data_IF_484965972195
#
_entry.id   IF_484965972195
#
_cell.length_a   1.000
_cell.length_b   1.000
_cell.length_c   1.000
_cell.angle_alpha   90.00
_cell.angle_beta   90.00
_cell.angle_gamma   90.00
#
_symmetry.space_group_name_H-M   'P 1'
#
loop_
_entity.id
_entity.type
_entity.pdbx_description
1 polymer ?
#
# COMPACT_ATOMS: atom_id res chain seq x y z
N UNK A 1 6.04 -17.38 24.22
CA UNK A 1 7.23 -17.87 23.27
C UNK A 1 6.37 -16.95 21.57
N UNK A 2 7.04 -16.36 21.11
CA UNK A 2 6.82 -15.83 19.74
C UNK A 2 6.60 -16.72 18.68
N UNK A 3 5.38 -16.65 18.07
CA UNK A 3 5.70 -18.03 16.98
C UNK A 3 6.85 -17.99 15.85
N UNK A 4 7.42 -19.11 15.90
CA UNK A 4 8.42 -19.29 14.64
C UNK A 4 8.11 -17.87 13.45
N UNK A 5 9.12 -17.62 12.83
CA UNK A 5 9.00 -16.74 11.56
C UNK A 5 8.94 -17.84 10.16
N UNK A 6 8.07 -17.46 9.73
CA UNK A 6 7.93 -17.92 8.24
C UNK A 6 8.70 -16.82 7.38
N UNK A 7 10.17 -17.43 7.15
CA UNK A 7 10.77 -16.79 6.07
C UNK A 7 9.54 -16.42 4.90
N UNK A 8 9.81 -15.27 4.58
CA UNK A 8 8.98 -15.07 2.83
C UNK A 8 9.77 -16.13 1.77
N UNK A 9 8.65 -16.59 1.40
CA UNK A 9 9.41 -17.41 0.27
C UNK A 9 8.93 -16.47 -0.99
N UNK A 10 8.58 -15.38 -0.96
CA UNK A 10 8.34 -14.71 -2.44
C UNK A 10 9.63 -14.06 -2.86
N UNK A 11 10.01 -14.95 -4.34
CA UNK A 11 11.61 -14.47 -5.53
C UNK A 11 10.89 -13.10 -6.06
N UNK A 12 9.58 -12.71 -6.11
CA UNK A 12 9.48 -12.08 -7.33
C UNK A 12 9.76 -10.41 -6.81
N UNK A 13 10.73 -9.90 -7.53
CA UNK A 13 11.34 -8.29 -6.84
C UNK A 13 10.31 -7.09 -8.01
N UNK A 14 9.51 -7.32 -8.84
CA UNK A 14 8.96 -6.35 -9.64
C UNK A 14 7.59 -6.88 -9.35
N UNK A 15 7.14 -7.07 -8.78
CA UNK A 15 5.73 -7.74 -8.46
C UNK A 15 4.50 -6.50 -7.81
N UNK A 16 3.84 -5.47 -7.87
CA UNK A 16 3.31 -4.52 -7.62
C UNK A 16 1.86 -5.35 -6.80
N UNK A 17 1.74 -5.09 -5.68
CA UNK A 17 0.44 -5.30 -5.30
C UNK A 17 -0.37 -3.87 -5.37
N UNK A 18 -1.91 -4.13 -5.88
CA UNK A 18 -2.53 -3.38 -5.85
C UNK A 18 -3.70 -3.25 -5.03
N UNK A 19 -4.11 -2.23 -4.44
CA UNK A 19 -5.49 -2.53 -3.13
C UNK A 19 -6.31 -1.57 -4.03
N UNK A 20 -7.97 -1.48 -4.28
CA UNK A 20 -8.40 -0.57 -4.67
C UNK A 20 -8.50 -0.05 -3.19
N UNK A 21 -8.85 1.62 -3.08
CA UNK A 21 -9.34 2.38 -2.09
C UNK A 21 -10.06 2.30 -1.37
N UNK A 22 -11.56 1.39 -1.87
CA UNK A 22 -12.43 1.40 -1.31
C UNK A 22 -12.67 0.30 -0.57
N UNK A 23 -11.71 -1.04 -0.33
CA UNK A 23 -11.65 -2.04 0.60
C UNK A 23 -10.82 -0.98 1.77
N UNK A 24 -10.82 0.28 1.89
CA UNK A 24 -10.08 0.66 3.29
C UNK A 24 -11.08 1.57 3.30
N UNK A 25 -12.17 1.20 3.15
CA UNK A 25 -13.79 1.65 3.73
C UNK A 25 -13.39 2.43 5.30
N UNK A 26 -13.09 1.39 6.11
CA UNK A 26 -12.91 1.84 7.44
C UNK A 26 -11.94 2.54 7.91
N UNK A 27 -11.21 3.36 7.25
CA UNK A 27 -9.98 4.23 7.22
C UNK A 27 -10.63 5.31 7.93
N UNK A 28 -10.25 5.88 9.22
CA UNK A 28 -10.81 6.89 9.69
C UNK A 28 -10.32 8.77 9.46
N UNK A 29 -9.38 8.56 8.19
CA UNK A 29 -9.04 9.78 6.87
C UNK A 29 -8.84 9.12 5.85
N UNK A 30 -9.06 9.94 4.90
CA UNK A 30 -8.89 9.46 3.18
C UNK A 30 -7.65 10.41 2.65
N UNK A 31 -7.14 11.25 3.26
CA UNK A 31 -6.09 12.00 3.47
C UNK A 31 -4.46 11.21 3.23
N UNK A 32 -4.08 11.31 1.57
CA UNK A 32 -3.06 10.54 1.36
C UNK A 32 -1.87 10.69 2.20
N UNK A 33 -1.58 11.62 2.42
CA UNK A 33 -0.59 12.35 3.35
C UNK A 33 -0.28 11.91 5.04
N UNK A 34 -1.58 11.36 5.36
CA UNK A 34 -1.42 11.14 6.52
C UNK A 34 -1.55 9.17 6.61
N UNK A 35 -1.53 9.00 5.42
CA UNK A 35 -1.71 7.37 5.36
C UNK A 35 0.03 7.02 5.74
N UNK A 36 0.33 5.87 6.12
CA UNK A 36 1.45 5.37 6.51
C UNK A 36 1.27 3.77 6.13
N UNK A 37 1.83 2.69 5.59
CA UNK A 37 1.64 1.74 5.22
C UNK A 37 3.54 1.20 5.99
N UNK A 38 2.98 0.06 6.62
CA UNK A 38 4.20 -0.54 7.83
C UNK A 38 4.49 -2.17 7.68
N UNK A 39 5.32 -2.73 6.89
CA UNK A 39 5.40 -4.22 7.39
C UNK A 39 6.17 -4.74 8.78
N UNK A 40 5.21 -5.99 9.41
CA UNK A 40 5.88 -6.25 10.50
C UNK A 40 7.08 -6.78 10.25
N UNK A 41 8.11 -6.96 10.38
CA UNK A 41 9.51 -7.92 10.28
C UNK A 41 9.54 -8.42 11.98
N UNK A 42 10.04 -9.34 12.21
CA UNK A 42 10.92 -9.91 13.87
C UNK A 42 10.19 -8.99 14.84
N UNK A 43 9.22 -8.47 14.76
CA UNK A 43 7.88 -7.98 16.04
C UNK A 43 8.49 -6.05 15.67
N UNK A 44 9.46 -5.63 14.84
CA UNK A 44 9.47 -4.33 14.38
C UNK A 44 8.58 -3.71 13.42
N UNK A 45 8.14 -2.53 13.56
CA UNK A 45 7.38 -1.85 12.29
C UNK A 45 8.45 -1.03 11.46
N UNK A 46 8.56 -1.79 10.04
CA UNK A 46 9.31 -1.45 9.10
C UNK A 46 8.44 -0.96 8.01
N UNK A 47 9.01 0.91 7.53
CA UNK A 47 8.01 1.14 6.54
C UNK A 47 8.24 0.54 4.99
N UNK A 48 6.69 0.66 4.60
CA UNK A 48 7.04 -0.05 2.72
C UNK A 48 6.80 1.61 2.02
N UNK A 49 7.79 0.99 1.12
CA UNK A 49 7.34 2.44 -0.13
C UNK A 49 5.90 1.77 -0.55
N UNK A 50 5.18 3.50 -0.93
CA UNK A 50 4.06 2.85 -1.51
C UNK A 50 3.53 3.85 -2.15
N UNK A 51 2.39 4.30 -3.13
CA UNK A 51 2.16 4.84 -4.03
C UNK A 51 0.55 4.92 -3.77
N UNK A 52 0.09 6.04 -3.73
CA UNK A 52 -1.76 6.23 -4.10
C UNK A 52 -1.87 7.15 -5.73
N UNK A 53 -2.72 5.94 -6.82
CA UNK A 53 -2.85 6.19 -7.83
C UNK A 53 -4.22 6.81 -7.82
N UNK A 54 -4.55 7.87 -8.74
CA UNK A 54 -5.83 8.69 -8.73
C UNK A 54 -6.24 7.84 -9.97
N UNK A 55 -7.29 7.44 -9.66
CA UNK A 55 -8.69 6.91 -10.84
C UNK A 55 -10.02 7.85 -11.50
N UNK A 56 -9.51 8.05 -13.01
CA UNK A 56 -10.92 8.52 -13.41
C UNK A 56 -12.10 7.97 -13.09
N UNK A 57 -13.17 8.35 -13.29
CA UNK A 57 -14.36 7.47 -13.50
C UNK A 57 -14.71 6.36 -14.48
N UNK A 58 -13.86 7.00 -15.50
CA UNK A 58 -13.54 5.60 -16.82
C UNK A 58 -12.34 4.54 -16.14
N UNK A 59 -11.70 4.62 -15.11
CA UNK A 59 -10.78 3.49 -14.28
C UNK A 59 -9.62 4.11 -14.90
N UNK A 60 -9.00 4.78 -16.07
CA UNK A 60 -7.82 5.52 -16.42
C UNK A 60 -7.26 6.06 -15.05
N UNK A 61 -6.12 6.02 -15.25
CA UNK A 61 -5.16 6.88 -14.12
C UNK A 61 -5.23 8.08 -14.61
N UNK A 62 -5.36 8.77 -13.78
CA UNK A 62 -4.90 10.11 -13.38
C UNK A 62 -3.04 11.02 -13.28
N UNK A 63 -2.57 10.94 -14.39
CA UNK A 63 -1.20 11.36 -14.41
C UNK A 63 -1.54 12.99 -14.38
N UNK A 64 -0.64 13.40 -13.05
CA UNK A 64 -0.28 15.21 -12.91
C UNK A 64 1.04 14.78 -13.84
N UNK A 65 0.83 16.24 -14.54
CA UNK A 65 1.16 16.95 -15.57
C UNK A 65 2.66 16.81 -15.37
N UNK A 66 3.41 17.04 -14.24
CA UNK A 66 4.36 17.07 -13.88
C UNK A 66 5.05 15.80 -13.34
N UNK A 67 4.80 14.63 -12.93
CA UNK A 67 4.89 13.61 -12.83
C UNK A 67 5.15 13.37 -11.31
N UNK A 68 4.64 14.36 -10.20
CA UNK A 68 5.04 14.64 -9.30
C UNK A 68 3.78 13.66 -8.60
N UNK A 69 4.22 13.27 -7.42
CA UNK A 69 3.49 12.19 -6.52
C UNK A 69 2.37 13.25 -5.45
N UNK A 70 1.70 14.00 -6.10
CA UNK A 70 0.26 14.96 -5.54
C UNK A 70 -0.34 14.50 -4.71
N UNK A 71 0.15 15.09 -3.11
CA UNK A 71 -0.66 14.50 -1.93
C UNK A 71 -2.82 14.70 -2.21
N UNK A 72 -3.41 13.77 -2.00
CA UNK A 72 -4.93 13.75 -1.94
C UNK A 72 -5.51 13.24 -1.33
N UNK A 73 -6.81 13.69 -1.84
CA UNK A 73 -7.76 12.59 -0.70
C UNK A 73 -8.60 11.52 -1.90
N UNK A 74 -7.63 10.21 -1.44
CA UNK A 74 -8.51 9.57 -1.39
C UNK A 74 -10.05 9.34 -1.77
N UNK A 75 -10.26 9.05 -3.10
CA UNK A 75 -12.23 8.41 -3.42
C UNK A 75 -11.94 6.59 -3.66
N UNK A 76 -12.76 5.86 -3.80
CA UNK A 76 -13.00 4.75 -3.90
C UNK A 76 -12.52 3.19 -5.08
N UNK A 77 -12.25 4.62 -5.85
CA UNK A 77 -12.05 3.69 -7.08
C UNK A 77 -10.38 3.90 -7.33
N UNK A 78 -9.73 4.68 -6.43
CA UNK A 78 -7.81 4.86 -6.56
C UNK A 78 -7.77 3.66 -6.16
N UNK A 79 -6.26 3.65 -6.02
CA UNK A 79 -5.45 2.23 -5.95
C UNK A 79 -4.36 2.66 -4.95
N UNK A 80 -3.63 1.79 -4.05
CA UNK A 80 -3.16 1.68 -3.40
C UNK A 80 -2.23 0.92 -3.85
N UNK A 81 -0.80 1.25 -4.02
CA UNK A 81 0.09 0.28 -4.59
C UNK A 81 1.66 0.22 -3.81
N UNK A 82 2.09 -0.59 -3.98
CA UNK A 82 3.21 -1.13 -3.25
C UNK A 82 4.16 -2.35 -3.56
N UNK A 83 5.34 -2.84 -3.45
CA UNK A 83 5.72 -3.96 -3.99
C UNK A 83 5.46 -5.00 -3.02
N UNK A 84 5.09 -6.38 -3.58
CA UNK A 84 5.17 -7.40 -2.97
C UNK A 84 6.17 -7.91 -2.20
N UNK A 85 7.40 -7.66 -2.81
CA UNK A 85 8.43 -7.68 -1.63
C UNK A 85 9.09 -7.05 -0.73
N UNK A 86 8.24 -5.89 -0.74
CA UNK A 86 8.33 -4.59 0.99
C UNK A 86 7.55 -5.11 1.89
N UNK A 87 7.02 -6.51 1.52
CA UNK A 87 5.58 -7.00 2.52
C UNK A 87 6.30 -7.63 3.45
N UNK A 88 5.81 -7.72 4.96
CA UNK A 88 6.79 -8.59 5.91
C UNK A 88 6.08 -9.37 6.40
N UNK A 89 6.25 -10.47 7.23
CA UNK A 89 6.29 -11.46 8.03
C UNK A 89 4.09 -11.36 8.02
N UNK A 90 3.84 -12.61 8.17
CA UNK A 90 2.21 -12.77 8.77
C UNK A 90 1.74 -12.47 9.86
N UNK A 91 1.12 -11.05 9.57
CA UNK A 91 0.97 -9.95 10.86
C UNK A 91 0.06 -11.22 11.71
N UNK A 92 0.07 -11.03 13.01
CA UNK A 92 -0.54 -11.76 13.98
C UNK A 92 -2.39 -11.75 13.74
N UNK A 93 -3.00 -12.39 13.78
CA UNK A 93 -4.58 -12.36 13.94
C UNK A 93 -4.66 -12.25 15.09
#
# INVERSE_FOLDING_TARGET
MFPAHETKTLQREQDPVIVRTGLLAGLPDRETSRCRLYAVRHGSLEPVPFQFDPRGADGELILSEDGAETEFTFGDDDELVFMAKDTGDRAPN
#
